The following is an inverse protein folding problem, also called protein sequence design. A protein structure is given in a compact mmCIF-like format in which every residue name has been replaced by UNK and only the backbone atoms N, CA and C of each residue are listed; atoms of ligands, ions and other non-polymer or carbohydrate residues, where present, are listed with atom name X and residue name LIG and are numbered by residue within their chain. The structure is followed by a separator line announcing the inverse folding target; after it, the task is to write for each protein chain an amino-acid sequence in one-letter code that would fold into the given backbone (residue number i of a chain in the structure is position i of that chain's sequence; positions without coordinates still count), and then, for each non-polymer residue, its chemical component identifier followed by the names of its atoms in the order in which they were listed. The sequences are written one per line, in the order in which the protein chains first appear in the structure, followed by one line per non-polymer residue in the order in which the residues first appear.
data_IF_102065843600
#
_entry.id   IF_102065843600
#
_cell.length_a   1.000
_cell.length_b   1.000
_cell.length_c   1.000
_cell.angle_alpha   90.00
_cell.angle_beta   90.00
_cell.angle_gamma   90.00
#
_symmetry.space_group_name_H-M   'P 1'
#
loop_
_entity.id
_entity.type
_entity.pdbx_description
1 polymer ?
#
# COMPACT_ATOMS: atom_id res chain seq x y z
N UNK A 1 -50.91 16.97 -16.19
CA UNK A 1 -50.90 16.70 -14.78
C UNK A 1 -49.27 16.06 -14.74
N UNK A 2 -48.78 17.15 -13.66
CA UNK A 2 -47.28 17.10 -14.02
C UNK A 2 -46.92 15.75 -13.17
N UNK A 3 -46.04 14.84 -13.85
CA UNK A 3 -45.52 13.67 -13.41
C UNK A 3 -44.56 13.91 -12.00
N UNK A 4 -44.80 13.92 -11.07
CA UNK A 4 -43.74 13.93 -9.88
C UNK A 4 -42.47 12.68 -10.32
N UNK A 5 -41.29 13.20 -9.95
CA UNK A 5 -40.07 12.04 -9.97
C UNK A 5 -40.45 10.74 -9.41
N UNK A 6 -40.67 10.09 -9.54
CA UNK A 6 -40.29 8.57 -8.89
C UNK A 6 -38.77 8.35 -8.20
N UNK A 7 -38.84 8.68 -6.73
CA UNK A 7 -37.95 8.02 -5.97
C UNK A 7 -37.55 6.69 -5.90
N UNK A 8 -36.73 5.87 -7.41
CA UNK A 8 -36.37 4.76 -6.34
C UNK A 8 -35.04 4.41 -5.94
N UNK A 9 -35.47 3.13 -5.15
CA UNK A 9 -34.07 3.29 -3.99
C UNK A 9 -33.67 1.67 -4.49
N UNK A 10 -32.22 1.51 -4.52
CA UNK A 10 -31.65 0.67 -5.37
C UNK A 10 -30.67 0.42 -3.59
N UNK A 11 -31.59 -0.90 -3.42
CA UNK A 11 -31.36 -2.05 -2.16
C UNK A 11 -30.36 -2.58 -2.75
N UNK A 12 -29.25 -2.68 -2.16
CA UNK A 12 -27.72 -3.46 -2.60
C UNK A 12 -27.83 -4.16 -1.25
N UNK A 13 -28.12 -5.49 -1.53
CA UNK A 13 -27.84 -6.51 0.34
C UNK A 13 -26.80 -7.05 -0.25
N UNK A 14 -25.37 -6.81 0.92
CA UNK A 14 -24.01 -7.42 0.40
C UNK A 14 -24.39 -8.71 1.64
N UNK A 15 -24.70 -10.30 1.31
CA UNK A 15 -24.64 -11.43 2.03
C UNK A 15 -22.96 -11.05 2.12
N UNK A 16 -22.57 -10.86 3.41
CA UNK A 16 -21.05 -11.19 4.42
C UNK A 16 -22.26 -12.29 4.97
N UNK A 17 -21.42 -13.82 4.85
CA UNK A 17 -21.58 -14.74 5.32
C UNK A 17 -21.68 -14.67 6.63
N UNK A 18 -21.60 -13.97 7.49
CA UNK A 18 -21.41 -14.28 9.51
C UNK A 18 -22.57 -12.59 9.66
N UNK A 19 -23.83 -12.58 9.73
CA UNK A 19 -24.56 -12.13 10.77
C UNK A 19 -24.36 -10.73 11.17
N UNK A 20 -24.11 -9.54 9.76
CA UNK A 20 -24.51 -8.59 10.14
C UNK A 20 -25.13 -7.52 8.74
N UNK A 21 -26.48 -6.95 8.17
CA UNK A 21 -26.75 -6.73 6.91
C UNK A 21 -26.04 -5.13 7.47
N UNK A 22 -25.78 -4.51 7.27
CA UNK A 22 -25.15 -3.43 6.70
C UNK A 22 -26.12 -2.59 5.47
N UNK A 23 -27.56 -1.77 6.08
CA UNK A 23 -28.15 -1.33 5.39
C UNK A 23 -27.70 0.60 4.94
N UNK A 24 -27.47 0.55 3.58
CA UNK A 24 -26.99 1.54 3.32
C UNK A 24 -28.21 2.47 2.24
N UNK A 25 -28.48 3.46 2.67
CA UNK A 25 -29.43 4.46 2.10
C UNK A 25 -28.52 5.26 1.27
N UNK A 26 -28.40 5.16 -0.36
CA UNK A 26 -28.11 6.33 -0.89
C UNK A 26 -29.26 7.23 -1.28
N UNK A 27 -29.53 8.50 -1.30
CA UNK A 27 -30.28 9.41 -1.60
C UNK A 27 -29.46 10.09 -2.34
N UNK A 28 -29.34 10.15 -3.98
CA UNK A 28 -28.85 10.84 -4.71
C UNK A 28 -30.02 10.73 -6.23
N UNK A 29 -29.37 11.69 -7.11
CA UNK A 29 -29.96 12.49 -8.33
C UNK A 29 -30.03 11.52 -9.43
N UNK A 30 -30.39 10.11 -10.03
CA UNK A 30 -29.90 9.80 -10.84
C UNK A 30 -30.43 10.35 -12.20
N UNK A 31 -29.23 10.79 -13.04
CA UNK A 31 -29.79 11.30 -14.54
C UNK A 31 -30.58 10.36 -15.10
N UNK A 32 -31.41 10.75 -15.96
CA UNK A 32 -32.56 10.09 -16.55
C UNK A 32 -31.86 9.19 -17.91
N UNK A 33 -31.42 7.92 -17.86
CA UNK A 33 -30.92 6.88 -18.87
C UNK A 33 -31.24 5.89 -18.65
N UNK A 34 -33.17 6.18 -19.03
CA UNK A 34 -33.87 4.36 -18.66
C UNK A 34 -34.67 5.28 -19.44
N UNK A 35 -34.92 4.46 -20.84
CA UNK A 35 -35.96 4.66 -22.05
C UNK A 35 -36.04 3.32 -21.56
N UNK A 36 -37.63 3.20 -21.10
CA UNK A 36 -38.39 1.70 -20.92
C UNK A 36 -37.85 0.19 -21.62
N UNK A 37 -37.04 -0.39 -20.73
CA UNK A 37 -36.60 -2.23 -20.92
C UNK A 37 -37.15 -3.08 -19.37
N UNK A 38 -37.84 -4.16 -19.22
CA UNK A 38 -37.80 -4.68 -17.81
C UNK A 38 -36.27 -4.69 -17.76
N UNK A 39 -36.16 -5.21 -16.76
CA UNK A 39 -34.83 -6.52 -16.35
C UNK A 39 -34.76 -7.85 -16.96
N UNK A 40 -34.37 -7.72 -17.72
CA UNK A 40 -34.30 -8.36 -18.95
C UNK A 40 -32.90 -9.57 -18.07
N UNK A 41 -33.06 -10.34 -18.00
CA UNK A 41 -32.39 -11.62 -17.78
C UNK A 41 -30.89 -11.22 -18.51
N UNK A 42 -29.72 -10.53 -18.59
CA UNK A 42 -28.60 -10.82 -19.45
C UNK A 42 -27.89 -11.75 -19.46
N UNK A 43 -28.14 -13.03 -20.61
CA UNK A 43 -27.45 -13.89 -21.05
C UNK A 43 -26.55 -13.68 -22.15
N UNK A 44 -25.15 -12.72 -21.04
CA UNK A 44 -23.72 -12.78 -21.65
C UNK A 44 -23.32 -12.09 -20.03
N UNK A 45 -22.20 -12.77 -19.97
CA UNK A 45 -21.72 -12.81 -18.94
C UNK A 45 -20.66 -11.32 -18.44
N UNK A 46 -21.39 -10.20 -18.65
CA UNK A 46 -20.71 -9.02 -19.03
C UNK A 46 -21.24 -8.68 -17.53
N UNK A 47 -19.98 -8.14 -16.40
CA UNK A 47 -19.70 -7.57 -15.42
C UNK A 47 -20.12 -5.82 -15.27
N UNK A 48 -21.29 -5.23 -15.08
CA UNK A 48 -21.39 -4.07 -15.12
C UNK A 48 -20.40 -4.13 -13.66
N UNK A 49 -19.41 -3.04 -14.17
CA UNK A 49 -18.33 -2.51 -12.90
C UNK A 49 -19.06 -1.58 -12.27
N UNK A 50 -19.76 -1.11 -11.36
CA UNK A 50 -19.53 0.10 -10.37
C UNK A 50 -17.77 0.40 -10.03
N UNK A 51 -17.31 1.58 -10.21
CA UNK A 51 -16.76 2.26 -9.52
C UNK A 51 -17.26 2.62 -8.24
N UNK A 52 -16.81 1.65 -6.99
CA UNK A 52 -17.52 2.08 -5.76
C UNK A 52 -16.07 3.22 -5.06
N UNK A 53 -16.56 4.73 -5.62
CA UNK A 53 -16.33 5.64 -4.61
C UNK A 53 -16.99 5.15 -3.08
N UNK A 54 -16.19 4.85 -2.10
CA UNK A 54 -16.71 4.25 -0.81
C UNK A 54 -16.69 5.90 -0.42
N UNK A 55 -18.22 6.11 -0.21
CA UNK A 55 -18.28 7.33 0.35
C UNK A 55 -17.14 7.63 1.39
N UNK A 56 -17.36 9.16 1.03
CA UNK A 56 -17.00 10.17 2.15
C UNK A 56 -17.28 9.92 3.49
N UNK A 57 -16.28 9.87 4.35
CA UNK A 57 -17.45 9.29 5.94
C UNK A 57 -17.34 10.89 6.26
N UNK A 58 -18.66 11.50 6.43
CA UNK A 58 -18.88 12.45 7.74
C UNK A 58 -18.70 12.48 8.92
N UNK A 59 -17.51 12.86 9.33
CA UNK A 59 -17.18 13.42 11.09
C UNK A 59 -17.69 14.15 11.86
N UNK A 60 -17.85 15.41 11.41
CA UNK A 60 -18.49 16.11 12.00
C UNK A 60 -19.47 16.93 10.84
N UNK A 61 -20.99 16.92 11.14
CA UNK A 61 -21.73 17.62 10.45
C UNK A 61 -22.47 18.58 11.46
N UNK A 62 -22.11 19.71 11.62
CA UNK A 62 -22.32 20.55 11.91
C UNK A 62 -23.14 22.20 11.54
N UNK A 63 -24.38 21.75 10.32
CA UNK A 63 -24.79 23.25 9.38
C UNK A 63 -25.45 23.97 10.01
N UNK A 64 -26.04 24.04 11.07
CA UNK A 64 -27.34 24.93 11.72
C UNK A 64 -26.76 26.16 12.26
N UNK A 65 -27.05 27.24 11.32
CA UNK A 65 -26.41 28.48 11.31
C UNK A 65 -27.35 29.37 12.49
N UNK A 66 -26.45 29.75 13.21
CA UNK A 66 -27.51 30.48 14.41
C UNK A 66 -26.91 31.63 14.42
N UNK A 67 -25.34 32.37 14.55
CA UNK A 67 -24.84 33.72 14.90
C UNK A 67 -23.60 33.60 13.82
N UNK A 68 -22.93 34.91 13.70
CA UNK A 68 -21.32 35.13 12.79
C UNK A 68 -21.25 35.97 13.52
N UNK A 69 -19.35 35.46 13.93
CA UNK A 69 -18.31 36.05 14.84
C UNK A 69 -17.34 36.59 13.59
N UNK A 70 -17.18 37.76 14.05
CA UNK A 70 -16.03 38.52 13.70
C UNK A 70 -14.61 37.95 13.91
N UNK A 71 -13.60 37.46 13.09
CA UNK A 71 -12.57 37.43 12.96
C UNK A 71 -11.62 38.28 11.95
N UNK A 72 -10.50 38.68 12.64
CA UNK A 72 -9.60 40.32 12.16
C UNK A 72 -8.66 40.46 13.18
N UNK A 73 -7.39 41.42 13.24
CA UNK A 73 -6.48 41.22 13.92
C UNK A 73 -6.22 41.44 15.08
N UNK A 74 -7.64 41.82 15.52
CA UNK A 74 -7.63 41.84 17.07
C UNK A 74 -8.26 40.35 17.92
N UNK A 75 -8.63 39.66 16.97
CA UNK A 75 -9.85 38.38 17.25
C UNK A 75 -9.33 37.37 16.93
N UNK A 76 -7.76 36.82 16.47
CA UNK A 76 -7.40 36.47 15.26
C UNK A 76 -7.73 34.85 14.36
N UNK A 77 -8.02 34.33 15.64
CA UNK A 77 -8.75 32.88 15.32
C UNK A 77 -9.99 32.42 15.99
N UNK A 78 -10.67 31.86 15.20
CA UNK A 78 -12.10 31.19 15.55
C UNK A 78 -11.61 29.56 15.15
N UNK A 79 -12.19 28.70 16.39
CA UNK A 79 -12.04 27.84 16.24
C UNK A 79 -12.60 26.45 16.88
N UNK A 80 -13.15 25.32 16.42
CA UNK A 80 -13.23 23.90 17.51
C UNK A 80 -12.61 23.47 18.02
N UNK A 81 -12.26 23.52 19.13
CA UNK A 81 -11.63 23.27 19.69
C UNK A 81 -12.43 21.15 20.61
N UNK A 82 -11.17 20.74 20.21
CA UNK A 82 -11.22 19.09 20.48
C UNK A 82 -10.21 18.72 21.69
N UNK A 83 -11.43 18.54 22.48
CA UNK A 83 -11.45 18.08 23.73
C UNK A 83 -10.86 16.42 24.28
N UNK A 84 -10.24 16.00 25.20
CA UNK A 84 -9.85 14.41 24.89
C UNK A 84 -11.08 13.56 25.34
N UNK A 85 -12.13 14.28 25.35
CA UNK A 85 -13.72 13.24 25.42
C UNK A 85 -14.49 13.35 24.19
N UNK A 86 -13.84 14.01 23.27
CA UNK A 86 -14.62 14.63 22.02
C UNK A 86 -14.43 12.98 21.07
N UNK A 87 -16.44 12.72 20.34
CA UNK A 87 -15.74 11.96 18.83
C UNK A 87 -14.95 11.85 17.97
N UNK A 88 -14.24 13.45 18.20
CA UNK A 88 -13.88 13.15 16.91
C UNK A 88 -12.29 13.25 16.98
N UNK A 89 -11.28 12.49 18.37
CA UNK A 89 -10.32 12.20 18.62
C UNK A 89 -10.20 11.17 18.20
N UNK A 90 -8.89 10.81 17.31
CA UNK A 90 -8.29 9.81 17.18
C UNK A 90 -8.96 9.69 15.26
N UNK A 91 -9.84 10.24 14.87
CA UNK A 91 -10.80 10.27 13.56
C UNK A 91 -9.74 10.82 13.02
N UNK A 92 -9.74 10.59 11.48
CA UNK A 92 -8.72 11.17 10.18
C UNK A 92 -9.62 11.74 9.57
N UNK A 93 -9.07 13.03 8.92
CA UNK A 93 -9.83 14.27 7.91
C UNK A 93 -8.91 14.50 6.85
N UNK A 94 -9.99 15.02 5.83
CA UNK A 94 -8.67 15.37 4.50
C UNK A 94 -9.62 16.70 4.18
N UNK A 95 -11.02 16.88 4.90
CA UNK A 95 -11.50 18.33 4.31
C UNK A 95 -12.08 18.69 5.30
N UNK A 96 -11.89 20.08 5.20
CA UNK A 96 -12.73 20.98 6.29
C UNK A 96 -13.78 21.87 5.56
N UNK A 97 -15.55 22.10 5.80
CA UNK A 97 -15.84 22.96 5.35
C UNK A 97 -16.52 24.00 6.07
N UNK A 98 -16.36 25.36 5.95
CA UNK A 98 -17.16 26.13 6.80
C UNK A 98 -17.68 27.28 5.75
N UNK A 99 -18.71 28.08 6.93
CA UNK A 99 -19.79 28.92 6.85
C UNK A 99 -19.27 30.30 7.12
N UNK A 100 -18.66 30.57 5.71
CA UNK A 100 -17.72 32.23 5.83
C UNK A 100 -18.61 33.37 5.01
N UNK A 101 -18.85 34.55 5.73
CA UNK A 101 -18.66 35.77 5.01
C UNK A 101 -17.37 36.59 4.88
N UNK A 102 -17.59 37.87 4.58
CA UNK A 102 -16.74 39.38 4.79
C UNK A 102 -17.41 39.79 4.84
N UNK A 103 -17.02 40.93 5.91
CA UNK A 103 -18.20 42.40 6.36
C UNK A 103 -16.71 43.26 6.02
N UNK A 104 -17.45 44.48 5.26
CA UNK A 104 -16.40 45.12 5.01
C UNK A 104 -15.45 45.11 3.57
N UNK A 105 -14.22 45.47 3.72
CA UNK A 105 -13.74 45.37 2.62
C UNK A 105 -12.08 45.01 3.07
N UNK A 106 -11.98 44.05 4.03
CA UNK A 106 -10.84 43.52 4.40
C UNK A 106 -9.86 43.01 3.36
N UNK A 107 -8.94 43.19 3.90
CA UNK A 107 -7.33 42.80 2.90
C UNK A 107 -6.79 41.47 3.64
N UNK A 108 -5.50 40.67 2.67
CA UNK A 108 -4.88 39.52 3.25
C UNK A 108 -5.42 38.43 3.13
N UNK A 109 -5.13 37.66 3.43
CA UNK A 109 -5.72 36.05 3.33
C UNK A 109 -5.80 35.22 4.84
N UNK A 110 -7.05 34.70 4.47
CA UNK A 110 -7.91 33.49 5.80
C UNK A 110 -7.04 32.01 5.52
N UNK A 111 -6.38 31.79 6.66
CA UNK A 111 -5.83 29.90 6.55
C UNK A 111 -6.75 29.43 7.56
N UNK A 112 -6.78 28.25 6.80
CA UNK A 112 -8.22 27.08 7.21
C UNK A 112 -7.24 26.37 7.41
N UNK A 113 -7.64 25.40 8.63
CA UNK A 113 -6.75 24.38 9.48
C UNK A 113 -6.62 24.41 10.65
N UNK A 114 -5.72 23.41 11.09
CA UNK A 114 -5.88 22.76 12.81
C UNK A 114 -4.56 23.43 13.32
N UNK A 115 -4.63 24.44 14.40
CA UNK A 115 -3.65 25.09 15.05
C UNK A 115 -3.57 24.47 16.14
N UNK A 116 -2.23 24.89 16.54
CA UNK A 116 -1.96 24.85 17.93
C UNK A 116 -1.86 25.67 18.78
N UNK A 117 -1.74 25.57 20.81
CA UNK A 117 -2.18 26.34 21.33
C UNK A 117 -0.90 28.27 21.58
N UNK A 118 -0.49 27.52 20.97
CA UNK A 118 0.76 29.47 20.77
C UNK A 118 -0.12 29.72 19.22
N UNK A 119 -0.79 29.38 18.50
CA UNK A 119 -0.92 29.62 17.37
C UNK A 119 -0.59 29.85 16.16
N UNK A 120 0.14 29.00 16.46
CA UNK A 120 1.07 28.22 15.31
C UNK A 120 0.15 27.41 14.11
N UNK A 121 0.44 27.48 12.73
CA UNK A 121 -0.77 26.35 12.47
C UNK A 121 0.05 24.98 12.49
N UNK A 122 -0.53 23.77 12.72
CA UNK A 122 -0.46 22.41 13.10
C UNK A 122 -0.39 21.70 11.95
N UNK A 123 -1.54 22.07 11.12
CA UNK A 123 -2.22 21.31 9.84
C UNK A 123 -2.94 22.67 8.77
N UNK A 124 -2.13 22.84 7.89
CA UNK A 124 -3.34 23.71 6.73
C UNK A 124 -3.58 23.08 5.58
N UNK A 125 -4.82 23.23 5.68
CA UNK A 125 -5.90 22.75 4.85
C UNK A 125 -6.04 23.31 3.48
N UNK A 126 -6.16 24.95 3.70
CA UNK A 126 -6.06 26.20 2.31
C UNK A 126 -5.62 27.14 2.62
N UNK A 127 -6.01 27.75 1.90
CA UNK A 127 -6.23 29.93 1.76
C UNK A 127 -6.63 29.76 0.86
N UNK A 128 -7.50 31.36 1.35
CA UNK A 128 -8.43 31.77 0.54
C UNK A 128 -8.56 33.28 0.98
N UNK A 129 -7.86 33.92 -0.32
CA UNK A 129 -7.79 35.63 -0.36
C UNK A 129 -9.45 36.05 0.17
N UNK A 130 -8.92 37.42 0.95
CA UNK A 130 -10.53 37.86 1.51
C UNK A 130 -11.43 38.32 0.35
N UNK A 131 -11.01 38.21 -0.74
CA UNK A 131 -11.58 38.97 -2.01
C UNK A 131 -12.42 38.39 -2.71
N UNK A 132 -12.06 36.78 -2.37
CA UNK A 132 -12.54 35.70 -3.21
C UNK A 132 -13.90 35.38 -1.91
N UNK A 133 -13.87 36.06 -0.82
CA UNK A 133 -15.12 35.55 0.37
C UNK A 133 -16.38 36.38 -0.10
N UNK A 134 -17.39 35.91 -0.25
CA UNK A 134 -18.72 36.43 -0.13
C UNK A 134 -19.53 37.48 0.51
N UNK A 135 -19.91 38.64 -0.18
CA UNK A 135 -20.82 39.73 1.13
C UNK A 135 -21.63 39.06 1.89
N UNK A 136 -22.16 37.64 1.17
CA UNK A 136 -23.02 36.94 1.89
C UNK A 136 -22.32 35.42 2.32
N UNK A 137 -23.03 35.05 3.48
CA UNK A 137 -22.22 33.20 4.00
C UNK A 137 -23.03 32.51 3.22
N UNK A 138 -21.79 31.93 2.83
CA UNK A 138 -21.44 30.96 1.98
C UNK A 138 -20.63 29.71 2.59
N UNK A 139 -20.75 28.71 1.88
CA UNK A 139 -19.75 27.53 2.41
C UNK A 139 -18.48 27.40 1.34
N UNK A 140 -17.50 27.46 1.83
CA UNK A 140 -16.33 27.09 1.38
C UNK A 140 -15.85 26.06 1.89
N UNK A 141 -15.02 25.18 0.93
CA UNK A 141 -13.99 23.69 1.70
C UNK A 141 -12.80 23.81 0.98
N UNK A 142 -11.95 23.30 2.33
CA UNK A 142 -10.41 23.24 1.82
C UNK A 142 -10.29 21.60 2.16
N UNK A 143 -9.18 21.23 1.39
CA UNK A 143 -8.76 19.77 1.81
C UNK A 143 -7.27 19.37 1.24
N UNK A 144 -6.87 18.80 1.99
CA UNK A 144 -5.06 18.24 2.13
C UNK A 144 -4.90 17.79 0.61
N UNK A 145 -4.23 17.36 -0.17
CA UNK A 145 -3.32 17.22 -1.53
C UNK A 145 -3.56 15.44 -1.29
N UNK A 146 -3.99 14.62 -2.50
CA UNK A 146 -4.74 12.96 -2.09
C UNK A 146 -2.74 12.77 -1.93
N UNK A 147 -2.74 11.46 -1.51
CA UNK A 147 -3.63 10.67 -0.36
C UNK A 147 -3.32 11.29 0.99
N UNK A 148 -3.18 12.52 1.57
CA UNK A 148 -2.85 13.11 2.86
C UNK A 148 -4.09 13.22 3.55
N UNK A 149 -3.70 12.82 4.74
CA UNK A 149 -4.72 12.37 5.93
C UNK A 149 -4.68 13.12 7.03
N UNK A 150 -5.52 13.64 7.73
CA UNK A 150 -4.78 14.46 9.25
C UNK A 150 -5.52 13.50 10.38
N UNK A 151 -4.89 13.15 11.30
CA UNK A 151 -5.45 12.32 12.34
C UNK A 151 -5.76 13.55 13.76
N UNK A 152 -7.44 13.81 13.71
CA UNK A 152 -7.30 14.56 14.83
C UNK A 152 -6.78 14.21 16.53
N UNK A 153 -5.96 15.10 17.43
CA UNK A 153 -5.82 14.70 18.36
C UNK A 153 -6.71 15.90 19.65
N UNK A 154 -6.36 15.09 20.72
CA UNK A 154 -7.35 15.91 21.96
C UNK A 154 -6.11 17.30 21.95
N UNK A 155 -6.63 18.52 21.92
CA UNK A 155 -6.18 20.04 21.55
C UNK A 155 -5.95 20.48 21.02
N UNK A 156 -6.48 20.20 19.67
CA UNK A 156 -6.77 20.67 18.45
C UNK A 156 -7.50 21.27 18.35
N UNK A 157 -7.26 22.17 17.69
CA UNK A 157 -8.13 23.49 17.18
C UNK A 157 -7.97 23.90 15.79
N UNK A 158 -9.54 23.43 15.22
CA UNK A 158 -9.78 23.11 13.57
C UNK A 158 -10.24 24.63 13.78
N UNK A 159 -10.25 24.96 12.11
CA UNK A 159 -11.05 26.31 11.81
C UNK A 159 -10.63 27.48 11.29
N UNK A 160 -10.12 28.60 11.53
CA UNK A 160 -9.93 30.04 10.61
C UNK A 160 -8.90 30.24 11.34
N UNK A 161 -7.91 31.11 10.94
CA UNK A 161 -7.03 32.32 11.28
C UNK A 161 -7.10 33.46 10.05
N UNK A 162 -7.10 34.83 10.46
CA UNK A 162 -7.13 35.75 10.26
C UNK A 162 -6.62 37.29 10.67
N UNK A 163 -4.96 37.44 10.20
CA UNK A 163 -4.86 38.25 11.13
C UNK A 163 -4.72 40.18 10.48
N UNK A 164 -5.09 40.10 9.51
CA UNK A 164 -5.61 41.35 9.12
C UNK A 164 -7.11 42.06 9.50
N UNK A 165 -7.15 43.13 8.86
CA UNK A 165 -8.36 43.84 8.84
C UNK A 165 -8.85 44.48 10.98
N UNK A 166 -10.22 44.66 11.07
CA UNK A 166 -10.68 45.15 12.18
C UNK A 166 -11.90 45.24 12.13
N UNK A 167 -13.04 45.75 13.29
CA UNK A 167 -13.91 45.32 13.99
C UNK A 167 -15.19 45.98 12.28
N UNK A 168 -14.63 46.27 11.75
CA UNK A 168 -15.69 47.34 10.34
C UNK A 168 -15.02 46.19 8.84
N UNK A 169 -14.13 45.78 8.75
CA UNK A 169 -13.25 44.92 7.82
C UNK A 169 -12.71 43.70 8.67
N UNK A 170 -13.61 42.44 8.13
CA UNK A 170 -13.58 41.39 8.86
C UNK A 170 -14.05 40.42 8.22
N UNK A 171 -13.66 38.58 8.89
CA UNK A 171 -14.02 37.79 8.00
C UNK A 171 -14.98 37.16 9.36
N UNK A 172 -16.59 37.03 8.95
CA UNK A 172 -17.39 36.15 9.75
C UNK A 172 -17.33 35.30 9.54
N UNK A 173 -17.45 34.29 10.83
CA UNK A 173 -17.74 32.65 10.59
C UNK A 173 -18.83 32.77 11.48
N UNK A 174 -19.68 31.34 10.39
CA UNK A 174 -20.75 30.96 11.49
C UNK A 174 -21.11 29.88 12.65
N UNK A 175 -21.62 29.82 13.50
CA UNK A 175 -21.33 29.01 14.64
C UNK A 175 -22.93 28.59 14.47
N UNK A 176 -22.80 27.67 15.45
CA UNK A 176 -24.13 27.18 15.52
C UNK A 176 -24.19 27.16 17.36
N UNK A 177 -25.36 28.21 18.12
CA UNK A 177 -25.53 28.09 19.46
C UNK A 177 -26.78 27.16 19.90
N UNK A 178 -27.35 26.69 19.15
CA UNK A 178 -28.63 25.36 19.67
C UNK A 178 -28.11 24.63 19.32
N UNK A 179 -27.77 23.04 18.37
CA UNK A 179 -27.08 22.31 18.14
C UNK A 179 -25.59 21.51 18.65
N UNK A 180 -24.96 21.57 19.20
CA UNK A 180 -24.03 21.37 19.72
C UNK A 180 -23.50 19.92 19.19
N UNK A 181 -22.50 19.98 18.49
CA UNK A 181 -22.55 18.81 17.80
C UNK A 181 -22.08 17.58 18.32
N UNK A 182 -21.10 17.69 19.47
CA UNK A 182 -21.27 16.44 20.21
C UNK A 182 -21.51 16.45 22.17
N UNK A 183 -21.73 18.09 22.16
CA UNK A 183 -22.19 18.02 23.71
C UNK A 183 -21.26 19.53 23.83
N UNK A 184 -20.57 19.56 25.34
CA UNK A 184 -19.29 19.98 25.12
C UNK A 184 -17.96 19.63 24.92
N UNK A 185 -18.06 18.62 24.79
CA UNK A 185 -16.40 17.50 24.30
C UNK A 185 -15.98 18.43 23.26
N UNK A 186 -16.36 18.59 21.91
CA UNK A 186 -15.93 19.85 20.93
C UNK A 186 -16.34 21.19 21.57
N UNK A 187 -16.03 22.24 21.14
CA UNK A 187 -16.87 23.55 21.68
C UNK A 187 -16.02 24.57 20.94
N UNK A 188 -16.71 25.58 20.55
CA UNK A 188 -16.09 27.00 20.20
C UNK A 188 -14.74 27.77 21.13
N UNK A 189 -13.71 28.08 20.25
CA UNK A 189 -12.83 28.54 20.84
C UNK A 189 -11.89 29.90 20.22
N UNK A 190 -12.09 30.83 20.55
CA UNK A 190 -11.19 32.25 19.66
C UNK A 190 -9.94 32.71 20.73
N UNK A 191 -9.35 32.98 19.76
CA UNK A 191 -7.77 33.87 20.60
C UNK A 191 -8.08 35.68 20.18
N UNK A 192 -8.38 36.18 21.45
CA UNK A 192 -7.42 37.70 21.36
C UNK A 192 -5.86 38.47 21.99
N UNK A 193 -6.16 38.50 23.23
CA UNK A 193 -4.97 38.59 24.56
C UNK A 193 -4.50 36.75 24.70
N UNK A 194 -5.59 36.04 24.80
CA UNK A 194 -5.47 34.64 25.09
C UNK A 194 -6.70 33.70 24.49
N UNK A 195 -6.69 32.37 24.80
CA UNK A 195 -7.44 31.43 24.58
C UNK A 195 -9.08 32.06 25.32
N UNK A 196 -10.14 32.19 24.52
CA UNK A 196 -11.59 32.06 25.02
C UNK A 196 -12.24 30.98 24.74
N UNK A 197 -13.29 30.22 25.54
CA UNK A 197 -13.64 29.05 25.91
C UNK A 197 -15.40 29.23 25.23
N UNK A 198 -15.99 28.66 24.36
CA UNK A 198 -17.57 28.96 24.54
C UNK A 198 -17.94 27.50 24.53
N UNK A 199 -18.47 26.37 25.81
CA UNK A 199 -19.06 25.33 24.92
C UNK A 199 -20.52 25.06 24.91
N UNK A 200 -21.12 26.05 24.64
CA UNK A 200 -22.65 26.40 24.33
C UNK A 200 -22.33 26.99 22.87
N UNK A 201 -21.85 27.15 22.24
CA UNK A 201 -21.41 27.58 20.56
C UNK A 201 -20.56 26.20 20.12
N UNK A 202 -20.86 25.67 18.82
CA UNK A 202 -19.93 25.39 18.20
C UNK A 202 -19.57 26.28 16.74
N UNK A 203 -18.78 25.69 16.00
CA UNK A 203 -18.60 26.22 14.44
C UNK A 203 -19.68 25.39 13.83
N UNK A 204 -20.09 26.28 12.44
CA UNK A 204 -20.50 26.09 11.30
C UNK A 204 -19.78 25.10 10.69
N UNK A 205 -19.62 23.66 10.90
CA UNK A 205 -18.49 22.71 10.05
C UNK A 205 -18.87 21.49 9.67
N UNK A 206 -18.38 21.35 8.71
CA UNK A 206 -18.62 19.64 8.38
C UNK A 206 -16.77 19.06 7.98
N UNK A 207 -16.67 17.98 8.80
CA UNK A 207 -15.11 17.70 8.37
C UNK A 207 -15.70 16.29 8.33
N UNK A 208 -14.74 15.77 6.77
CA UNK A 208 -14.68 14.76 6.13
C UNK A 208 -13.62 13.90 5.78
N UNK A 209 -14.05 12.87 6.03
CA UNK A 209 -12.72 11.95 5.57
C UNK A 209 -12.88 11.29 4.31
N UNK A 210 -12.24 11.53 3.28
CA UNK A 210 -12.32 10.84 2.16
C UNK A 210 -11.78 9.27 2.25
N UNK A 211 -12.36 8.10 1.98
CA UNK A 211 -12.00 6.73 1.87
C UNK A 211 -11.11 6.55 0.62
N UNK A 212 -9.48 7.19 0.65
CA UNK A 212 -8.81 6.62 -0.57
C UNK A 212 -8.74 4.87 -0.85
N UNK A 213 -9.33 4.45 -1.62
CA UNK A 213 -8.42 3.20 -2.25
C UNK A 213 -6.90 3.09 -2.61
N UNK A 214 -6.38 3.35 -1.97
CA UNK A 214 -4.58 2.70 -2.15
C UNK A 214 -4.07 2.50 -3.59
N UNK A 215 -4.75 1.93 -4.01
CA UNK A 215 -4.93 0.82 -5.31
C UNK A 215 -4.67 -0.46 -4.61
N UNK A 216 -4.59 -0.96 -6.10
CA UNK A 216 -4.33 -3.07 -5.37
C UNK A 216 -2.84 -3.07 -5.39
N UNK A 217 -2.34 -3.36 -5.22
CA UNK A 217 -0.56 -3.38 -4.76
C UNK A 217 -0.46 -4.89 -4.44
N UNK A 218 1.37 -5.36 -4.93
CA UNK A 218 1.38 -6.51 -4.74
C UNK A 218 2.69 -6.76 -4.29
N UNK A 219 3.69 -7.68 -3.82
CA UNK A 219 4.66 -7.75 -3.11
C UNK A 219 5.44 -8.90 -2.73
N UNK A 220 6.73 -9.13 -2.99
CA UNK A 220 7.16 -10.43 -2.72
C UNK A 220 7.82 -10.34 -1.34
N UNK A 221 8.15 -11.36 -0.52
CA UNK A 221 8.60 -11.54 0.58
C UNK A 221 10.04 -11.60 0.68
N UNK A 222 10.81 -11.44 -0.05
CA UNK A 222 12.06 -11.82 -0.02
C UNK A 222 12.37 -10.54 -1.28
N UNK A 223 13.25 -9.80 -0.84
CA UNK A 223 13.89 -8.39 -1.97
C UNK A 223 14.40 -9.19 -2.57
N UNK A 224 15.00 -8.57 -4.06
CA UNK A 224 15.82 -8.99 -5.06
C UNK A 224 17.10 -9.23 -4.54
N UNK A 225 18.35 -9.91 -4.85
CA UNK A 225 19.35 -9.96 -4.69
C UNK A 225 20.31 -11.41 -5.13
N UNK A 226 21.03 -11.51 -4.53
CA UNK A 226 22.47 -12.50 -4.77
C UNK A 226 22.40 -13.56 -3.41
N UNK A 227 22.11 -14.96 -3.30
CA UNK A 227 22.82 -15.91 -2.38
C UNK A 227 22.78 -17.28 -2.96
N UNK A 228 23.81 -18.11 -1.76
CA UNK A 228 24.52 -19.07 -2.39
C UNK A 228 23.32 -19.98 -2.30
N UNK A 229 22.29 -20.13 -1.52
CA UNK A 229 21.22 -21.08 -1.23
C UNK A 229 19.59 -20.90 -1.94
N UNK A 230 18.90 -21.77 -2.36
CA UNK A 230 17.84 -22.24 -2.47
C UNK A 230 16.99 -21.24 -1.32
N UNK A 231 15.96 -20.30 -2.40
CA UNK A 231 15.16 -19.60 -1.88
C UNK A 231 13.57 -19.70 -1.97
N UNK A 232 12.88 -19.39 -1.18
CA UNK A 232 11.59 -19.83 -1.30
C UNK A 232 11.29 -17.82 -1.18
N UNK A 233 10.03 -17.58 -2.26
CA UNK A 233 9.50 -16.21 -2.53
C UNK A 233 8.46 -16.74 -1.98
N UNK A 234 7.41 -15.71 -1.25
CA UNK A 234 5.72 -15.84 -0.80
C UNK A 234 5.49 -14.28 -1.64
N UNK A 235 4.02 -14.19 -1.99
CA UNK A 235 3.68 -12.84 -2.58
C UNK A 235 2.80 -12.99 -2.21
N UNK A 236 2.49 -11.06 -1.80
CA UNK A 236 1.64 -10.97 -0.97
C UNK A 236 0.68 -9.61 -1.69
N UNK A 237 -0.59 -9.74 -1.11
CA UNK A 237 -1.66 -8.60 -1.79
C UNK A 237 -1.72 -7.91 -0.72
N UNK A 238 -2.49 -6.43 -0.86
CA UNK A 238 -2.81 -5.88 0.23
C UNK A 238 -4.23 -6.02 0.26
N UNK A 239 -5.13 -6.65 -0.97
CA UNK A 239 -6.53 -6.85 -0.70
C UNK A 239 -6.73 -8.47 -1.45
N UNK A 240 -7.84 -8.77 -1.02
CA UNK A 240 -8.22 -10.64 -1.31
C UNK A 240 -8.16 -9.89 -2.98
N UNK A 241 -7.33 -10.67 -3.60
CA UNK A 241 -6.58 -10.47 -4.98
C UNK A 241 -6.13 -11.83 -5.72
N UNK A 242 -6.21 -12.27 -6.68
CA UNK A 242 -5.99 -13.46 -7.63
C UNK A 242 -4.51 -12.47 -7.94
N UNK A 243 -3.56 -13.16 -7.70
CA UNK A 243 -2.31 -12.69 -8.22
C UNK A 243 -1.10 -14.42 -9.24
N UNK A 244 -0.79 -13.20 -10.40
CA UNK A 244 -0.25 -13.96 -11.61
C UNK A 244 0.91 -13.70 -11.45
N UNK A 245 1.44 -15.04 -12.05
CA UNK A 245 3.28 -14.52 -12.24
C UNK A 245 3.86 -15.37 -13.20
N UNK A 246 5.42 -15.04 -13.58
CA UNK A 246 5.68 -15.49 -14.51
C UNK A 246 7.59 -15.15 -13.95
N UNK A 247 8.16 -16.55 -14.26
CA UNK A 247 9.91 -17.18 -13.54
C UNK A 247 10.58 -16.86 -14.52
N UNK A 248 10.49 -16.67 -15.73
CA UNK A 248 11.50 -16.68 -17.15
C UNK A 248 11.48 -15.32 -17.57
N UNK A 249 10.98 -14.10 -16.84
CA UNK A 249 11.09 -12.86 -17.23
C UNK A 249 10.09 -12.03 -18.13
N UNK A 250 9.04 -13.02 -18.64
CA UNK A 250 7.90 -12.45 -19.35
C UNK A 250 6.73 -11.81 -19.26
N UNK A 251 5.93 -10.96 -19.57
CA UNK A 251 5.24 -10.09 -18.89
C UNK A 251 4.05 -11.09 -18.24
N UNK A 252 3.48 -11.05 -17.42
CA UNK A 252 2.75 -11.76 -16.71
C UNK A 252 1.04 -11.22 -16.96
N UNK A 253 0.10 -12.27 -17.01
CA UNK A 253 -1.25 -11.76 -18.26
C UNK A 253 -2.39 -13.31 -17.25
N UNK A 254 -3.33 -12.47 -17.01
CA UNK A 254 -4.48 -13.37 -16.78
C UNK A 254 -4.94 -14.72 -16.90
N UNK A 255 -4.23 -15.20 -18.45
CA UNK A 255 -3.25 -16.29 -18.26
C UNK A 255 -1.98 -17.46 -17.75
N UNK A 256 -1.32 -16.42 -17.07
CA UNK A 256 -0.24 -16.60 -16.61
C UNK A 256 -0.13 -17.72 -14.80
N UNK A 257 0.16 -18.11 -14.77
CA UNK A 257 0.54 -18.95 -13.94
C UNK A 257 -0.27 -18.41 -12.27
N UNK A 258 -0.99 -18.79 -11.62
CA UNK A 258 -1.40 -18.48 -10.29
C UNK A 258 -0.85 -18.83 -8.73
N UNK A 259 -0.77 -18.08 -8.58
CA UNK A 259 -0.15 -17.65 -7.57
C UNK A 259 -0.45 -18.82 -6.17
N UNK A 260 -0.32 -19.97 -5.59
CA UNK A 260 -1.28 -20.64 -4.61
C UNK A 260 0.10 -21.34 -4.13
N UNK A 261 1.40 -21.32 -3.60
CA UNK A 261 2.45 -21.64 -2.60
C UNK A 261 3.30 -21.19 -3.06
N UNK A 262 4.45 -21.01 -2.23
CA UNK A 262 5.73 -20.28 -2.44
C UNK A 262 6.22 -20.72 -3.98
N UNK A 263 7.05 -20.33 -4.39
CA UNK A 263 7.66 -20.58 -5.61
C UNK A 263 9.68 -20.61 -5.28
N UNK A 264 9.59 -21.35 -5.07
CA UNK A 264 10.92 -22.08 -5.28
C UNK A 264 12.22 -21.55 -6.01
N UNK A 265 13.60 -20.67 -5.68
CA UNK A 265 14.40 -20.03 -6.52
C UNK A 265 15.79 -20.82 -6.34
N UNK A 266 16.23 -21.84 -7.13
CA UNK A 266 16.91 -22.35 -6.75
C UNK A 266 18.25 -21.98 -8.74
N UNK A 267 18.00 -21.09 -8.89
CA UNK A 267 18.97 -20.63 -9.99
C UNK A 267 18.61 -19.02 -10.67
N UNK A 268 19.37 -18.13 -11.02
CA UNK A 268 18.93 -16.92 -11.43
C UNK A 268 17.66 -16.87 -12.50
N UNK A 269 16.94 -15.91 -11.57
CA UNK A 269 14.90 -16.12 -12.06
C UNK A 269 14.81 -14.65 -12.11
N UNK A 270 14.12 -14.21 -12.83
CA UNK A 270 13.33 -12.78 -13.04
C UNK A 270 12.00 -13.33 -12.68
N UNK A 271 12.04 -13.06 -11.41
CA UNK A 271 10.17 -13.33 -10.98
C UNK A 271 8.89 -11.83 -11.76
N UNK A 272 8.38 -11.79 -11.99
CA UNK A 272 7.56 -10.92 -12.87
C UNK A 272 5.83 -11.35 -12.37
N UNK A 273 5.10 -10.48 -11.72
CA UNK A 273 3.83 -10.34 -10.63
C UNK A 273 3.29 -9.39 -10.90
N UNK A 274 2.10 -9.17 -11.40
CA UNK A 274 0.62 -8.67 -10.72
C UNK A 274 -0.55 -9.12 -9.96
N UNK A 275 -1.33 -8.40 -9.56
CA UNK A 275 -2.28 -8.85 -8.57
C UNK A 275 -3.66 -7.88 -9.73
N UNK A 276 -4.76 -9.48 -9.55
CA UNK A 276 -6.61 -8.72 -9.96
C UNK A 276 -7.38 -9.13 -8.93
N UNK A 277 -8.12 -7.90 -8.90
CA UNK A 277 -9.08 -8.14 -7.54
C UNK A 277 -10.68 -8.66 -8.27
N UNK A 278 -11.56 -9.16 -7.19
CA UNK A 278 -12.73 -9.39 -8.21
C UNK A 278 -13.70 -7.88 -9.21
N UNK A 279 -12.86 -7.24 -8.78
CA UNK A 279 -13.05 -6.22 -9.68
C UNK A 279 -12.64 -5.30 -10.73
N UNK A 280 -11.83 -6.52 -11.23
CA UNK A 280 -11.16 -6.23 -12.17
C UNK A 280 -10.36 -5.45 -12.57
N UNK A 281 -9.75 -4.91 -10.89
CA UNK A 281 -8.59 -3.69 -10.75
C UNK A 281 -7.10 -4.07 -10.90
N UNK A 282 -6.64 -3.91 -11.85
CA UNK A 282 -4.86 -4.65 -11.32
C UNK A 282 -3.87 -4.13 -10.71
N UNK A 283 -2.97 -4.43 -10.27
CA UNK A 283 -1.65 -3.69 -9.39
C UNK A 283 -1.01 -3.49 -10.36
N UNK A 284 0.02 -2.74 -10.49
CA UNK A 284 1.43 -2.39 -11.21
C UNK A 284 1.98 -3.89 -11.37
N UNK A 285 2.80 -3.87 -12.37
CA UNK A 285 3.23 -5.35 -12.44
C UNK A 285 5.06 -4.61 -11.67
N UNK A 286 5.26 -6.31 -10.35
CA UNK A 286 6.20 -5.98 -9.77
C UNK A 286 7.41 -6.76 -10.98
N UNK A 287 9.07 -6.73 -10.64
CA UNK A 287 10.00 -7.34 -10.93
C UNK A 287 10.78 -7.33 -9.86
N UNK A 288 11.11 -8.88 -9.83
CA UNK A 288 11.96 -8.85 -9.06
C UNK A 288 13.32 -10.22 -9.98
N UNK A 289 14.80 -9.87 -9.45
CA UNK A 289 15.83 -10.48 -9.87
C UNK A 289 16.75 -11.41 -8.87
N UNK A 290 16.42 -12.41 -8.89
CA UNK A 290 17.06 -13.25 -7.38
C UNK A 290 18.65 -13.82 -8.71
N UNK A 291 19.96 -13.92 -8.18
CA UNK A 291 20.66 -14.67 -8.37
C UNK A 291 20.97 -15.74 -7.30
N UNK A 292 21.10 -17.15 -7.85
CA UNK A 292 21.38 -17.77 -6.95
C UNK A 292 22.61 -18.77 -7.65
N UNK A 293 23.62 -19.18 -7.34
CA UNK A 293 24.87 -19.25 -7.86
C UNK A 293 25.05 -20.18 -6.93
N UNK A 294 24.96 -21.56 -7.57
CA UNK A 294 24.82 -23.04 -6.41
C UNK A 294 26.66 -23.20 -6.51
N UNK A 295 26.41 -23.24 -4.78
CA UNK A 295 28.10 -23.08 -4.28
C UNK A 295 29.42 -23.94 -4.76
N UNK A 296 30.03 -22.88 -5.80
CA UNK A 296 31.13 -23.85 -6.18
C UNK A 296 32.31 -24.17 -4.88
N UNK A 297 32.24 -25.47 -4.66
CA UNK A 297 33.53 -25.67 -3.93
C UNK A 297 34.70 -25.64 -5.09
N UNK A 298 35.41 -24.61 -5.16
CA UNK A 298 37.04 -24.45 -5.02
C UNK A 298 37.60 -25.57 -4.58
N UNK A 299 37.89 -27.02 -5.20
CA UNK A 299 38.95 -27.70 -4.77
C UNK A 299 40.25 -26.91 -4.31
N UNK A 300 40.52 -26.64 -2.99
CA UNK A 300 41.68 -25.58 -2.81
C UNK A 300 42.86 -26.50 -2.67
N UNK A 301 43.29 -27.87 -2.32
CA UNK A 301 44.34 -28.43 -2.52
C UNK A 301 43.90 -29.88 -2.63
N UNK A 302 44.93 -30.79 -2.74
CA UNK A 302 45.16 -32.17 -2.35
C UNK A 302 46.03 -31.77 -1.65
N UNK A 303 45.91 -32.76 -0.27
CA UNK A 303 47.18 -32.63 0.69
C UNK A 303 48.43 -33.44 0.31
N UNK A 304 49.88 -33.21 -0.13
CA UNK A 304 50.79 -33.96 -0.42
C UNK A 304 50.69 -34.34 0.69
N UNK A 305 50.95 -36.13 0.67
CA UNK A 305 50.48 -37.05 1.87
C UNK A 305 51.61 -37.77 1.94
N UNK A 306 53.07 -37.76 1.25
CA UNK A 306 53.91 -38.24 1.35
C UNK A 306 55.76 -37.60 -0.08
N UNK A 307 56.47 -38.09 -0.03
CA UNK A 307 57.60 -38.32 -0.77
C UNK A 307 57.46 -39.37 -1.83
N UNK A 308 57.31 -38.71 -2.98
CA UNK A 308 56.73 -39.13 -4.53
C UNK A 308 55.27 -39.05 -4.36
N UNK A 309 54.34 -38.05 -3.84
CA UNK A 309 52.93 -38.18 -4.65
C UNK A 309 52.68 -36.98 -5.77
N UNK A 310 51.34 -37.56 -5.99
CA UNK A 310 51.33 -36.89 -7.69
C UNK A 310 50.23 -35.75 -7.49
N UNK A 311 50.29 -34.27 -8.22
CA UNK A 311 49.57 -33.73 -8.12
C UNK A 311 48.64 -33.95 -9.54
N UNK A 312 46.97 -34.19 -9.13
CA UNK A 312 46.05 -34.38 -9.86
C UNK A 312 45.48 -32.62 -10.13
N UNK A 313 44.71 -32.86 -11.54
CA UNK A 313 44.25 -31.81 -12.46
C UNK A 313 43.11 -32.61 -12.61
N UNK A 314 41.69 -31.51 -11.78
CA UNK A 314 40.70 -32.40 -12.91
C UNK A 314 40.60 -31.72 -14.59
N UNK A 315 39.91 -32.94 -15.07
CA UNK A 315 39.72 -32.67 -16.58
C UNK A 315 38.37 -32.31 -16.76
N UNK A 316 37.73 -31.54 -16.04
CA UNK A 316 36.38 -30.80 -15.96
C UNK A 316 36.13 -30.22 -17.08
N UNK A 317 36.87 -29.28 -17.19
CA UNK A 317 37.09 -27.99 -18.73
C UNK A 317 37.43 -28.85 -19.80
N UNK A 318 37.13 -29.64 -20.33
CA UNK A 318 37.75 -29.95 -21.61
C UNK A 318 36.83 -30.42 -22.94
N UNK A 319 35.36 -29.41 -22.70
CA UNK A 319 34.20 -29.41 -23.66
C UNK A 319 33.29 -30.86 -23.48
N UNK A 320 33.79 -31.89 -22.72
CA UNK A 320 32.75 -33.38 -23.09
C UNK A 320 32.07 -33.30 -22.03
N UNK A 321 30.79 -33.24 -22.52
CA UNK A 321 29.48 -33.35 -20.81
C UNK A 321 29.47 -35.05 -21.27
N UNK A 322 29.73 -34.98 -19.89
CA UNK A 322 29.40 -36.60 -19.36
C UNK A 322 29.01 -36.67 -17.66
N UNK A 323 28.56 -37.72 -17.94
CA UNK A 323 27.68 -38.38 -16.61
C UNK A 323 28.29 -39.66 -16.29
N UNK A 324 28.44 -39.19 -14.93
CA UNK A 324 29.60 -40.47 -13.80
C UNK A 324 28.41 -41.40 -12.81
N UNK A 325 27.83 -42.59 -12.41
CA UNK A 325 27.06 -43.20 -11.93
C UNK A 325 27.91 -43.35 -10.91
N UNK A 326 27.67 -44.01 -9.57
CA UNK A 326 28.29 -44.69 -8.61
C UNK A 326 28.84 -46.13 -9.18
N UNK A 327 30.44 -46.15 -8.48
CA UNK A 327 30.93 -47.34 -9.12
C UNK A 327 32.06 -46.76 -10.22
N UNK A 328 31.35 -46.16 -11.25
CA UNK A 328 32.40 -45.42 -12.59
C UNK A 328 33.87 -44.99 -12.59
N UNK A 329 34.55 -45.06 -13.26
CA UNK A 329 35.78 -44.01 -13.61
C UNK A 329 34.74 -43.04 -14.25
N UNK A 330 35.76 -41.98 -14.38
CA UNK A 330 35.68 -40.99 -16.14
C UNK A 330 36.27 -41.44 -16.69
N UNK A 331 35.38 -41.21 -17.62
CA UNK A 331 35.86 -41.87 -19.00
C UNK A 331 37.19 -40.69 -19.45
N UNK A 332 37.09 -39.90 -19.39
CA UNK A 332 37.96 -38.76 -19.56
C UNK A 332 39.44 -38.48 -18.64
N UNK A 333 39.35 -39.29 -17.42
CA UNK A 333 40.41 -39.59 -16.58
C UNK A 333 40.39 -40.33 -15.87
N UNK A 334 40.75 -41.35 -16.12
CA UNK A 334 40.79 -43.04 -15.97
C UNK A 334 41.53 -42.94 -14.04
N UNK A 335 42.21 -41.87 -14.04
CA UNK A 335 42.61 -41.32 -12.70
C UNK A 335 41.35 -40.73 -11.48
N UNK A 336 40.21 -40.51 -11.66
CA UNK A 336 38.98 -40.27 -11.31
C UNK A 336 38.05 -41.15 -11.19
N UNK A 337 37.37 -41.20 -10.07
CA UNK A 337 36.16 -42.12 -9.80
C UNK A 337 34.82 -41.46 -8.50
N UNK A 338 33.30 -41.61 -8.96
CA UNK A 338 32.78 -41.53 -7.88
C UNK A 338 32.20 -42.90 -7.60
N UNK A 339 32.26 -42.59 -6.20
CA UNK A 339 31.52 -43.57 -5.40
C UNK A 339 30.60 -43.07 -4.12
N UNK A 340 29.68 -43.82 -3.53
CA UNK A 340 28.27 -43.54 -3.01
C UNK A 340 27.76 -44.55 -2.76
N UNK A 341 26.12 -43.71 -2.28
CA UNK A 341 24.97 -44.80 -2.57
C UNK A 341 24.69 -45.25 -4.07
N UNK A 342 23.56 -46.25 -3.98
CA UNK A 342 23.50 -46.37 -5.25
C UNK A 342 22.81 -45.82 -6.30
N UNK A 343 21.75 -44.29 -5.96
CA UNK A 343 21.26 -43.12 -6.47
C UNK A 343 22.38 -41.86 -6.52
N UNK A 344 23.99 -42.23 -6.15
CA UNK A 344 25.15 -41.07 -6.33
C UNK A 344 25.03 -41.06 -7.77
N UNK A 345 24.88 -39.79 -8.21
CA UNK A 345 25.41 -39.17 -9.27
C UNK A 345 26.36 -38.25 -9.46
N UNK A 346 26.87 -37.95 -10.46
CA UNK A 346 28.38 -36.76 -10.67
C UNK A 346 28.09 -36.28 -12.33
N UNK A 347 27.36 -35.40 -12.63
CA UNK A 347 27.51 -34.51 -14.57
C UNK A 347 28.35 -33.09 -14.48
N UNK A 348 29.56 -33.45 -15.78
CA UNK A 348 30.07 -32.80 -15.76
C UNK A 348 30.06 -32.05 -17.11
N UNK A 349 29.78 -30.72 -16.98
CA UNK A 349 29.38 -30.04 -18.59
C UNK A 349 30.74 -29.83 -19.71
N UNK A 350 31.56 -29.97 -19.05
CA UNK A 350 32.64 -29.80 -20.06
C UNK A 350 33.03 -28.38 -20.70
N UNK A 351 32.57 -27.16 -19.40
CA UNK A 351 33.57 -26.27 -18.74
C UNK A 351 33.76 -25.72 -17.70
N UNK A 352 34.45 -26.77 -17.25
CA UNK A 352 34.91 -26.79 -15.81
C UNK A 352 33.85 -26.61 -14.22
N UNK A 353 32.56 -27.16 -14.43
CA UNK A 353 31.70 -27.34 -13.73
C UNK A 353 31.41 -28.40 -13.24
N UNK A 354 31.14 -29.15 -11.99
CA UNK A 354 30.68 -30.52 -11.32
C UNK A 354 29.29 -30.52 -10.79
N UNK A 355 28.31 -31.35 -10.85
CA UNK A 355 26.94 -31.28 -10.03
C UNK A 355 26.98 -32.52 -9.91
N UNK A 356 26.78 -32.49 -8.20
CA UNK A 356 26.74 -34.14 -7.78
C UNK A 356 25.76 -34.06 -7.13
N UNK A 357 24.74 -35.09 -7.22
CA UNK A 357 23.73 -35.51 -6.34
C UNK A 357 23.74 -37.13 -5.95
N UNK A 358 22.59 -37.07 -5.21
CA UNK A 358 22.25 -38.40 -4.38
C UNK A 358 22.71 -38.32 -3.25
N UNK A 359 22.38 -39.66 -2.24
CA UNK A 359 23.22 -39.37 -0.97
C UNK A 359 24.31 -40.31 -0.55
N UNK A 360 25.18 -39.21 -0.57
CA UNK A 360 26.63 -39.21 0.46
C UNK A 360 27.59 -39.71 -0.63
N UNK A 361 27.39 -38.79 -1.65
CA UNK A 361 27.91 -39.33 -3.23
C UNK A 361 29.92 -38.77 -2.46
N UNK A 362 30.94 -39.25 -3.00
CA UNK A 362 32.13 -39.31 -2.42
C UNK A 362 33.07 -39.82 -3.90
N UNK A 363 33.96 -38.40 -4.24
CA UNK A 363 34.96 -38.71 -5.54
C UNK A 363 35.95 -39.02 -4.77
N UNK A 364 36.75 -39.67 -5.92
CA UNK A 364 38.40 -40.32 -5.58
C UNK A 364 39.29 -39.80 -6.46
N UNK A 365 40.72 -40.13 -6.18
CA UNK A 365 41.55 -39.67 -7.35
C UNK A 365 42.70 -41.10 -6.81
N UNK A 366 43.10 -41.91 -7.81
CA UNK A 366 44.07 -42.93 -7.94
C UNK A 366 45.39 -42.27 -7.67
N UNK A 367 46.19 -42.93 -6.27
CA UNK A 367 47.79 -42.23 -6.21
C UNK A 367 48.99 -43.03 -6.45
N UNK A 368 48.93 -43.45 -7.95
CA UNK A 368 49.69 -44.13 -7.94
C UNK A 368 51.13 -44.65 -7.57
N UNK A 369 51.66 -43.88 -6.73
CA UNK A 369 52.71 -44.16 -5.45
C UNK A 369 53.08 -45.09 -5.11
N UNK A 370 51.99 -45.69 -5.09
CA UNK A 370 51.90 -47.14 -4.13
C UNK A 370 51.06 -48.06 -5.55
N UNK A 371 51.12 -49.06 -5.39
CA UNK A 371 50.38 -50.39 -5.94
C UNK A 371 49.12 -50.16 -6.50
N UNK A 372 48.15 -50.22 -7.50
CA UNK A 372 46.78 -49.92 -7.98
C UNK A 372 45.73 -49.86 -7.25
N UNK A 373 45.44 -49.50 -5.70
CA UNK A 373 44.51 -49.39 -5.07
C UNK A 373 44.55 -48.30 -3.64
N UNK A 374 45.83 -47.18 -4.19
CA UNK A 374 45.53 -46.07 -2.95
C UNK A 374 44.73 -44.80 -3.71
N UNK A 375 43.51 -45.11 -3.43
CA UNK A 375 42.07 -44.43 -3.60
C UNK A 375 42.37 -42.99 -2.69
N UNK A 376 42.39 -42.16 -2.83
CA UNK A 376 42.44 -40.84 -1.90
C UNK A 376 41.17 -40.17 -2.29
N UNK A 377 40.19 -39.69 -1.01
CA UNK A 377 39.14 -38.63 -1.08
C UNK A 377 38.99 -37.27 -1.40
N UNK A 378 38.69 -36.85 -2.29
CA UNK A 378 38.26 -35.07 -2.60
C UNK A 378 37.46 -34.68 -1.86
N UNK A 379 37.45 -33.53 -0.98
CA UNK A 379 37.00 -32.83 -0.28
C UNK A 379 36.26 -31.42 -0.95
#
# INVERSE_FOLDING_TARGET
MSSFPKKYVLIVAILVSIGIVAIFSITGIIPNFFSGGNLGNTNSGESIQYKMNLPNQTLMFNTFSSYGLSTHSGRQIHAEYVSDTSSLVGKSIDSITLNLKRGGSPSGTVEVGVFNTDRSIKQLFGKINTNAISTSYSDYSFSLPLPQIYQIQSGDRIGIKFTGGDNANHIAIMTDQTNFFDGANSYHTYYTDSWKKSTSKDLYMILKSSVYDTGLTVSASLTEGTNSTTQSVTLISNKPSTIFYTNDGSTPTTSSAVYSSPITIFSTTTLKFFARDSLENTSPTMVQIYTVFPSSYDVSQLYLTTSGGREWFSKWDNRHLRTLNNGNRDPDDSLFILTGSSDSKLVIDGDGIVTMSGKQPRMYVNDQAGSATCWRSIY
#
